data_IF_728229808375
#
_entry.id   IF_728229808375
#
_cell.length_a   1.000
_cell.length_b   1.000
_cell.length_c   1.000
_cell.angle_alpha   90.00
_cell.angle_beta   90.00
_cell.angle_gamma   90.00
#
_symmetry.space_group_name_H-M   'P 1'
#
loop_
_entity.id
_entity.type
_entity.pdbx_description
1 polymer ?
#
# COMPACT_ATOMS: atom_id res chain seq x y z
N UNK A 1 -13.12 -9.47 4.96
CA UNK A 1 -13.09 -8.40 5.97
C UNK A 1 -13.75 -7.26 5.44
N UNK A 2 -14.93 -6.91 5.50
CA UNK A 2 -15.26 -5.44 4.83
C UNK A 2 -14.86 -4.83 5.34
N UNK A 3 -14.71 -3.16 4.34
CA UNK A 3 -14.36 -1.80 5.15
C UNK A 3 -15.47 -1.69 6.17
N UNK A 4 -14.96 -0.88 7.22
CA UNK A 4 -15.88 -0.45 8.20
C UNK A 4 -17.32 0.33 7.47
N UNK A 5 -18.66 0.08 8.11
CA UNK A 5 -19.57 0.99 7.47
C UNK A 5 -19.53 2.56 7.30
N UNK A 6 -19.57 3.43 6.55
CA UNK A 6 -19.07 4.80 6.43
C UNK A 6 -17.75 5.29 5.75
N UNK A 7 -16.73 4.06 6.14
CA UNK A 7 -15.66 4.21 5.48
C UNK A 7 -15.67 4.31 4.20
N UNK A 8 -14.74 6.13 3.59
CA UNK A 8 -14.88 5.97 2.61
C UNK A 8 -13.75 6.19 2.02
N UNK A 9 -12.84 5.38 1.19
CA UNK A 9 -11.27 5.24 1.05
C UNK A 9 -11.00 6.51 0.22
N UNK A 10 -12.09 7.00 -0.61
CA UNK A 10 -11.65 8.02 -1.69
C UNK A 10 -11.73 9.65 -0.73
N UNK A 11 -12.05 9.36 0.35
CA UNK A 11 -12.23 10.45 1.29
C UNK A 11 -10.91 10.77 1.49
N UNK A 12 -9.78 9.71 2.27
CA UNK A 12 -8.47 9.97 2.79
C UNK A 12 -7.73 10.66 1.77
N UNK A 13 -7.06 11.66 2.26
CA UNK A 13 -6.09 12.60 1.35
C UNK A 13 -5.01 12.47 2.23
N UNK A 14 -3.46 12.41 1.80
CA UNK A 14 -2.78 13.03 1.93
C UNK A 14 -2.12 14.56 1.29
N UNK A 15 -1.86 15.12 1.86
CA UNK A 15 -1.89 16.37 1.59
C UNK A 15 -1.41 17.49 2.68
N UNK A 16 -1.01 18.73 2.10
CA UNK A 16 -0.30 19.71 3.35
C UNK A 16 -0.78 20.23 4.02
N UNK A 17 -0.23 20.72 4.79
CA UNK A 17 -1.36 21.01 6.16
C UNK A 17 -1.64 22.44 6.21
N UNK A 18 -3.02 22.83 6.32
CA UNK A 18 -3.26 24.66 6.61
C UNK A 18 -2.06 25.01 8.13
N UNK A 19 -2.38 26.35 8.57
CA UNK A 19 -1.56 27.06 9.29
C UNK A 19 -2.31 26.14 10.95
N UNK A 20 -3.48 26.02 10.38
CA UNK A 20 -4.04 25.38 11.77
C UNK A 20 -4.03 23.73 12.15
N UNK A 21 -4.12 22.79 10.91
CA UNK A 21 -3.46 21.75 11.13
C UNK A 21 -2.04 21.03 11.43
N UNK A 22 -1.53 22.21 10.76
CA UNK A 22 0.08 22.24 11.10
C UNK A 22 -0.11 22.08 13.11
N UNK A 23 -0.60 23.30 13.43
CA UNK A 23 -0.94 23.59 15.40
C UNK A 23 -1.40 22.22 15.56
N UNK A 24 -2.12 21.66 15.05
CA UNK A 24 -3.04 20.54 15.20
C UNK A 24 -2.08 19.41 15.30
N UNK A 25 -1.36 19.02 14.38
CA UNK A 25 -0.45 18.10 14.37
C UNK A 25 1.01 18.03 15.20
N UNK A 26 1.39 19.11 15.65
CA UNK A 26 2.18 19.64 16.43
C UNK A 26 1.54 18.96 18.02
N UNK A 27 -0.07 19.79 18.69
CA UNK A 27 -0.28 19.32 19.69
C UNK A 27 -0.49 17.72 19.80
N UNK A 28 -0.85 17.00 18.48
CA UNK A 28 -1.21 15.38 18.74
C UNK A 28 0.51 14.83 18.68
N UNK A 29 1.40 15.20 18.48
CA UNK A 29 3.04 15.06 18.34
C UNK A 29 3.48 15.28 19.90
N UNK A 30 2.83 16.12 20.43
CA UNK A 30 2.92 16.29 22.01
C UNK A 30 2.96 15.41 22.75
N UNK A 31 1.94 14.57 22.54
CA UNK A 31 1.79 13.39 23.00
C UNK A 31 3.29 12.40 23.69
N UNK A 32 4.21 12.37 22.28
CA UNK A 32 5.40 11.71 22.15
C UNK A 32 6.56 12.70 22.18
N UNK A 33 6.40 13.67 21.81
CA UNK A 33 7.72 14.11 21.73
C UNK A 33 8.01 15.87 22.63
N UNK A 34 6.99 16.22 23.10
CA UNK A 34 7.16 17.04 24.12
C UNK A 34 7.59 17.24 25.60
N UNK A 35 8.63 15.96 25.70
CA UNK A 35 9.02 16.08 27.04
C UNK A 35 8.84 16.84 27.91
N UNK A 36 9.61 17.18 29.10
CA UNK A 36 9.45 18.10 30.17
C UNK A 36 8.31 19.47 29.37
N UNK A 37 8.04 19.66 28.37
CA UNK A 37 7.45 20.89 28.19
C UNK A 37 6.71 20.63 28.13
N UNK A 38 5.71 21.99 28.74
CA UNK A 38 4.64 22.11 28.23
C UNK A 38 3.88 22.03 27.01
N UNK A 39 2.51 21.42 26.24
CA UNK A 39 1.99 21.65 25.12
C UNK A 39 2.67 22.71 24.60
N UNK A 40 1.46 24.13 24.69
CA UNK A 40 1.88 25.09 24.43
C UNK A 40 3.61 25.81 23.92
N UNK A 41 4.48 25.65 25.20
CA UNK A 41 6.14 25.46 25.02
C UNK A 41 6.47 24.67 23.92
N UNK A 42 6.27 23.40 23.96
CA UNK A 42 6.04 22.33 22.80
C UNK A 42 5.90 23.10 21.34
N UNK A 43 4.75 23.36 20.93
CA UNK A 43 4.70 24.25 19.50
C UNK A 43 5.38 25.55 19.54
N UNK A 44 5.45 26.64 20.60
CA UNK A 44 6.39 26.97 20.51
C UNK A 44 7.82 26.95 20.02
N UNK A 45 8.32 25.63 20.53
CA UNK A 45 9.31 25.48 19.65
C UNK A 45 9.70 24.62 18.79
N UNK A 46 7.91 24.48 18.00
CA UNK A 46 8.15 24.13 16.58
C UNK A 46 8.23 24.92 15.90
N UNK A 47 7.09 25.58 16.34
CA UNK A 47 7.53 27.44 15.45
C UNK A 47 8.56 27.66 15.35
N UNK A 48 9.63 27.76 16.31
CA UNK A 48 11.02 28.62 16.34
C UNK A 48 11.71 27.62 15.40
N UNK A 49 11.70 26.32 15.14
CA UNK A 49 12.27 25.23 14.32
C UNK A 49 11.61 25.51 13.09
N UNK A 50 10.33 25.70 12.77
CA UNK A 50 9.89 25.97 11.37
C UNK A 50 10.50 27.36 10.62
N UNK A 51 10.99 27.79 11.76
CA UNK A 51 11.35 29.76 11.41
C UNK A 51 13.17 29.92 10.75
N UNK A 52 13.88 28.48 11.23
CA UNK A 52 15.40 28.77 11.13
C UNK A 52 15.90 28.84 9.32
N UNK A 53 16.89 29.10 9.83
CA UNK A 53 17.59 29.58 8.16
C UNK A 53 17.45 28.21 7.11
N UNK A 54 17.73 26.71 7.77
CA UNK A 54 16.99 25.72 6.89
C UNK A 54 15.70 25.16 7.20
N UNK A 55 14.93 25.90 7.32
CA UNK A 55 13.58 25.49 7.49
C UNK A 55 12.53 26.34 6.58
N UNK A 56 12.75 27.89 6.97
CA UNK A 56 12.01 28.82 6.62
C UNK A 56 12.11 29.07 5.25
N UNK A 57 11.16 29.27 4.22
CA UNK A 57 10.72 29.63 3.31
C UNK A 57 10.98 28.37 2.44
N UNK A 58 9.72 27.54 2.82
CA UNK A 58 9.22 26.28 2.45
C UNK A 58 9.79 25.20 2.79
N UNK A 59 11.25 25.58 2.91
CA UNK A 59 11.88 24.71 3.29
C UNK A 59 11.79 23.06 3.84
N UNK A 60 10.98 23.49 4.90
CA UNK A 60 10.00 22.46 5.37
C UNK A 60 8.58 22.56 5.21
N UNK A 61 8.12 21.40 5.08
CA UNK A 61 6.81 21.46 4.75
C UNK A 61 6.25 20.95 5.38
N UNK A 62 4.59 21.05 6.31
CA UNK A 62 4.06 19.56 6.84
C UNK A 62 3.00 19.48 5.78
N UNK A 63 2.95 18.18 6.23
CA UNK A 63 2.12 16.97 5.59
C UNK A 63 1.05 16.12 6.58
N UNK A 64 -0.26 16.46 6.37
CA UNK A 64 -1.44 15.44 6.92
C UNK A 64 -2.08 14.42 5.91
N UNK A 65 -2.42 13.21 6.88
CA UNK A 65 -2.98 12.27 5.71
C UNK A 65 -4.14 12.52 6.91
N UNK A 66 -5.82 12.62 6.27
CA UNK A 66 -6.71 12.90 6.73
C UNK A 66 -7.74 12.76 6.03
N UNK A 67 -9.26 12.96 6.59
CA UNK A 67 -10.78 12.39 5.77
C UNK A 67 -11.71 13.87 6.01
N UNK A 68 -10.67 14.93 6.35
CA UNK A 68 -11.22 16.28 6.52
C UNK A 68 -11.81 16.28 7.69
N UNK A 69 -11.88 15.88 8.50
CA UNK A 69 -12.28 15.94 10.14
C UNK A 69 -11.31 15.55 11.04
N UNK A 70 -10.57 14.38 10.90
CA UNK A 70 -9.28 14.10 12.27
C UNK A 70 -8.15 13.99 10.95
N UNK A 71 -7.28 13.96 11.79
CA UNK A 71 -5.63 13.89 11.18
C UNK A 71 -4.95 12.78 11.95
N UNK A 72 -5.00 11.88 10.82
CA UNK A 72 -4.86 10.43 11.54
C UNK A 72 -2.91 9.97 11.58
N UNK A 73 -2.65 11.12 10.79
CA UNK A 73 -0.62 10.84 10.71
C UNK A 73 -0.48 12.53 9.97
N UNK A 74 0.80 13.12 10.06
CA UNK A 74 1.34 13.82 10.14
C UNK A 74 2.81 13.32 9.74
N UNK A 75 3.42 13.89 8.85
CA UNK A 75 5.26 14.03 8.63
C UNK A 75 5.38 15.49 7.94
N UNK A 76 6.87 15.87 8.17
CA UNK A 76 7.55 16.60 7.78
C UNK A 76 8.56 16.52 6.10
N UNK A 77 8.86 17.23 5.63
CA UNK A 77 9.80 17.35 4.77
C UNK A 77 10.79 18.29 4.30
N UNK A 78 11.82 18.03 4.71
CA UNK A 78 12.86 19.19 4.99
C UNK A 78 13.87 18.88 3.60
N UNK A 79 14.02 19.98 3.17
CA UNK A 79 15.00 19.96 1.96
C UNK A 79 16.24 20.95 2.57
N UNK A 80 17.44 19.94 1.99
CA UNK A 80 18.79 19.96 2.74
C UNK A 80 19.81 20.34 1.48
N UNK A 81 20.90 21.00 1.31
CA UNK A 81 21.79 20.39 0.29
C UNK A 81 22.47 18.98 0.40
N UNK A 82 22.92 18.16 -0.19
CA UNK A 82 23.89 17.08 0.05
C UNK A 82 24.78 17.13 -0.97
N UNK A 83 26.43 16.71 -0.23
CA UNK A 83 27.06 16.50 -1.63
C UNK A 83 27.35 15.18 -1.90
N UNK A 84 27.16 14.51 -3.24
CA UNK A 84 26.80 13.72 -3.97
C UNK A 84 28.22 13.32 -4.35
N UNK A 85 28.71 12.27 -4.74
CA UNK A 85 30.02 11.45 -5.49
C UNK A 85 29.51 10.56 -6.57
N UNK A 86 29.85 11.47 -8.10
CA UNK A 86 29.36 10.48 -9.19
C UNK A 86 30.31 9.14 -9.13
N UNK A 87 30.14 8.27 -9.95
CA UNK A 87 31.04 6.61 -10.01
C UNK A 87 32.47 7.55 -10.87
N UNK A 88 32.68 8.19 -11.30
CA UNK A 88 33.83 8.97 -12.33
C UNK A 88 34.62 10.03 -10.93
N UNK A 89 33.83 10.05 -9.81
CA UNK A 89 34.69 10.49 -9.07
C UNK A 89 34.25 12.28 -8.69
N UNK A 90 33.61 12.53 -9.43
CA UNK A 90 33.50 14.02 -9.42
C UNK A 90 32.32 14.12 -8.10
N UNK A 91 32.46 15.47 -7.97
CA UNK A 91 31.33 15.75 -6.47
C UNK A 91 30.69 17.16 -6.69
N UNK A 92 29.53 17.11 -7.09
CA UNK A 92 28.38 18.21 -6.69
C UNK A 92 27.49 18.22 -5.73
N UNK A 93 27.12 19.44 -5.18
CA UNK A 93 25.80 19.96 -4.36
C UNK A 93 24.79 19.35 -4.70
N UNK A 94 23.68 18.89 -4.48
CA UNK A 94 22.50 18.22 -4.85
C UNK A 94 21.37 18.46 -4.05
N UNK A 95 19.90 18.55 -3.80
CA UNK A 95 19.03 18.63 -2.76
C UNK A 95 18.49 17.55 -2.32
N UNK A 96 18.29 17.08 -1.40
CA UNK A 96 17.97 15.93 -0.86
C UNK A 96 16.73 16.10 0.35
N UNK A 97 15.55 15.48 0.07
CA UNK A 97 14.47 15.21 0.95
C UNK A 97 14.68 14.88 2.21
N UNK A 98 14.59 15.18 3.40
CA UNK A 98 14.73 14.21 4.51
C UNK A 98 13.32 14.09 5.14
N UNK A 99 13.02 12.97 5.29
CA UNK A 99 11.77 12.52 5.90
C UNK A 99 11.73 12.86 7.73
N UNK A 100 11.28 13.73 7.81
CA UNK A 100 11.00 13.98 9.78
C UNK A 100 9.49 13.96 10.31
N UNK A 101 9.26 14.56 11.50
CA UNK A 101 7.75 14.26 12.08
C UNK A 101 7.14 13.63 12.00
N UNK A 102 7.46 12.16 11.90
CA UNK A 102 6.21 11.10 11.15
C UNK A 102 5.42 10.71 12.41
N UNK A 103 4.25 10.82 12.50
CA UNK A 103 3.37 11.03 13.98
C UNK A 103 2.48 9.74 13.71
N UNK A 104 1.81 9.49 14.37
CA UNK A 104 0.46 8.61 14.32
C UNK A 104 -0.57 8.51 15.88
N UNK A 105 -1.60 9.48 15.67
CA UNK A 105 -1.60 9.83 17.20
C UNK A 105 -2.13 8.39 17.71
N UNK A 106 -2.56 7.73 19.04
CA UNK A 106 -3.14 6.62 19.34
C UNK A 106 -4.74 6.53 19.14
N UNK A 107 -4.96 5.49 18.39
CA UNK A 107 -6.43 4.75 18.11
C UNK A 107 -7.03 4.45 19.24
N UNK A 108 -8.75 4.08 19.28
CA UNK A 108 -8.97 3.81 20.69
C UNK A 108 -8.65 2.36 20.56
N UNK A 109 -8.41 1.71 19.81
CA UNK A 109 -8.55 0.38 19.85
C UNK A 109 -6.95 -0.68 19.65
N UNK A 110 -7.48 -1.85 20.98
CA UNK A 110 -6.55 -2.54 21.63
C UNK A 110 -6.09 -3.62 20.02
N UNK A 111 -6.98 -4.26 19.26
CA UNK A 111 -6.40 -4.57 18.07
C UNK A 111 -6.24 -3.75 17.18
N UNK A 112 -5.52 -3.66 16.06
CA UNK A 112 -4.88 -2.91 15.46
C UNK A 112 -5.12 -3.64 13.74
N UNK A 113 -5.89 -3.24 12.82
CA UNK A 113 -6.35 -4.36 11.81
C UNK A 113 -5.73 -3.15 10.55
N UNK A 114 -4.63 -3.47 10.03
CA UNK A 114 -4.16 -2.59 8.62
C UNK A 114 -4.55 -2.81 7.55
N UNK A 115 -5.05 -2.35 6.97
CA UNK A 115 -5.73 -2.46 5.10
C UNK A 115 -4.84 -1.66 4.39
N UNK A 116 -4.03 -2.18 3.26
CA UNK A 116 -4.26 -0.98 2.04
C UNK A 116 -5.48 -0.73 1.07
N UNK A 117 -5.83 0.27 0.97
CA UNK A 117 -7.11 -0.15 0.26
C UNK A 117 -7.22 -0.57 -1.70
N UNK A 118 -7.76 -0.85 -2.16
CA UNK A 118 -7.38 -1.63 -3.12
C UNK A 118 -8.19 -0.67 -4.31
N UNK A 119 -7.82 0.34 -4.33
CA UNK A 119 -8.16 1.88 -4.80
C UNK A 119 -7.70 1.33 -6.65
N UNK A 120 -8.46 1.88 -7.77
CA UNK A 120 -7.52 1.75 -9.03
C UNK A 120 -6.53 2.43 -9.01
N UNK A 121 -6.32 3.85 -8.73
CA UNK A 121 -5.15 4.47 -8.55
C UNK A 121 -4.05 3.50 -7.68
N UNK A 122 -4.54 2.72 -7.45
CA UNK A 122 -3.18 1.69 -6.59
C UNK A 122 -3.51 0.89 -8.12
N UNK A 123 -4.27 0.40 -8.16
CA UNK A 123 -4.00 -0.51 -9.58
C UNK A 123 -3.22 0.07 -10.68
N UNK A 124 -3.85 0.73 -11.29
CA UNK A 124 -3.26 2.14 -12.50
C UNK A 124 -2.31 1.83 -12.33
N UNK A 125 -1.16 2.34 -11.08
CA UNK A 125 0.30 2.50 -10.97
C UNK A 125 1.11 0.90 -11.26
N UNK A 126 0.55 0.00 -10.85
CA UNK A 126 1.11 -1.40 -11.43
C UNK A 126 0.80 -1.61 -13.02
N UNK A 127 -0.14 -1.44 -13.26
CA UNK A 127 -0.87 -1.06 -14.91
C UNK A 127 0.34 -0.32 -15.78
N UNK A 128 0.74 0.98 -15.15
CA UNK A 128 1.48 1.68 -16.03
C UNK A 128 3.05 1.29 -16.14
N UNK A 129 3.59 0.57 -15.08
CA UNK A 129 4.68 -0.12 -14.88
C UNK A 129 4.90 -1.23 -15.80
N UNK A 130 3.60 -2.28 -16.07
CA UNK A 130 3.53 -3.01 -17.05
C UNK A 130 3.79 -2.42 -18.03
N UNK A 131 3.17 -1.77 -19.05
CA UNK A 131 2.90 -1.31 -20.10
C UNK A 131 3.84 -0.59 -20.37
N UNK A 132 4.82 0.06 -19.42
CA UNK A 132 6.13 0.78 -20.08
C UNK A 132 7.01 -0.11 -20.27
N UNK A 133 7.18 -1.59 -19.23
CA UNK A 133 8.22 -2.96 -19.50
C UNK A 133 7.82 -3.26 -20.95
N UNK A 134 6.25 -3.81 -20.90
CA UNK A 134 6.05 -4.36 -22.14
C UNK A 134 6.29 -3.44 -23.60
N UNK A 135 6.13 -2.07 -23.69
CA UNK A 135 6.48 -1.52 -24.27
C UNK A 135 8.24 -0.89 -25.09
N UNK A 136 9.02 -1.61 -23.93
CA UNK A 136 10.19 -1.69 -24.38
C UNK A 136 10.72 -3.38 -24.87
N UNK A 137 10.48 -4.37 -24.48
CA UNK A 137 9.92 -5.73 -24.81
C UNK A 137 10.05 -6.27 -25.94
N UNK A 138 8.56 -5.58 -26.33
CA UNK A 138 7.98 -6.27 -27.68
C UNK A 138 7.45 -5.07 -28.43
N UNK A 139 8.67 -4.82 -29.10
CA UNK A 139 8.65 -3.63 -30.33
C UNK A 139 8.31 -4.57 -31.59
N UNK A 140 7.72 -4.24 -32.44
CA UNK A 140 7.23 -4.95 -33.73
C UNK A 140 6.53 -6.39 -33.97
N UNK A 141 5.63 -6.28 -33.35
CA UNK A 141 4.36 -5.45 -33.24
C UNK A 141 4.34 -5.19 -31.86
N UNK A 142 4.13 -3.34 -31.92
CA UNK A 142 4.34 -2.86 -30.43
C UNK A 142 2.76 -3.63 -29.64
N UNK A 143 3.36 -4.11 -28.68
CA UNK A 143 2.36 -4.69 -27.79
C UNK A 143 2.56 -4.59 -26.76
N UNK A 144 1.70 -4.32 -25.66
CA UNK A 144 1.07 -3.73 -24.28
C UNK A 144 -0.23 -5.00 -23.61
N UNK A 145 0.21 -5.13 -22.30
CA UNK A 145 -0.92 -5.45 -21.82
C UNK A 145 -2.16 -4.59 -21.65
N UNK A 146 -3.38 -5.53 -22.86
CA UNK A 146 -4.78 -4.71 -22.55
C UNK A 146 -5.45 -5.31 -21.66
N UNK A 147 -5.72 -6.36 -21.64
CA UNK A 147 -6.37 -7.40 -20.88
C UNK A 147 -5.83 -7.13 -18.95
N UNK A 148 -6.41 -7.16 -18.00
CA UNK A 148 -5.91 -6.44 -16.88
C UNK A 148 -6.42 -7.85 -15.65
N UNK A 149 -7.58 -7.90 -16.01
CA UNK A 149 -8.34 -8.96 -15.00
C UNK A 149 -9.23 -9.66 -15.69
N UNK A 150 -10.25 -10.15 -15.11
CA UNK A 150 -11.39 -11.11 -15.43
C UNK A 150 -12.49 -10.75 -14.39
N UNK A 151 -13.62 -11.42 -14.74
CA UNK A 151 -14.85 -11.49 -14.25
C UNK A 151 -15.59 -13.02 -14.59
N UNK A 152 -16.14 -13.64 -13.74
CA UNK A 152 -16.84 -14.91 -13.63
C UNK A 152 -18.36 -14.32 -14.35
N UNK A 153 -18.38 -15.47 -14.86
CA UNK A 153 -20.14 -14.93 -15.85
C UNK A 153 -21.03 -14.68 -14.90
N UNK A 154 -21.53 -14.98 -13.84
CA UNK A 154 -22.71 -14.38 -13.13
C UNK A 154 -22.30 -13.30 -12.26
N UNK A 155 -21.18 -12.01 -12.88
CA UNK A 155 -19.91 -11.62 -12.03
C UNK A 155 -20.28 -11.40 -10.69
N UNK A 156 -20.17 -12.29 -10.09
CA UNK A 156 -19.78 -13.01 -8.07
C UNK A 156 -18.10 -12.94 -7.52
N UNK A 157 -17.79 -13.12 -9.07
CA UNK A 157 -15.77 -13.56 -8.72
C UNK A 157 -15.38 -12.34 -9.67
N UNK A 158 -13.99 -11.70 -9.16
CA UNK A 158 -13.30 -11.19 -10.25
C UNK A 158 -12.11 -10.71 -9.76
N UNK A 159 -11.34 -10.43 -10.95
CA UNK A 159 -9.63 -10.16 -10.40
C UNK A 159 -8.83 -9.52 -11.16
N UNK A 160 -7.89 -8.79 -10.82
CA UNK A 160 -6.90 -8.18 -11.59
C UNK A 160 -5.78 -8.57 -11.36
N UNK A 161 -4.85 -8.42 -12.38
CA UNK A 161 -3.64 -9.08 -12.34
C UNK A 161 -2.17 -8.37 -12.80
N UNK A 162 -1.39 -8.22 -12.72
CA UNK A 162 0.08 -7.88 -13.17
C UNK A 162 0.96 -9.10 -14.30
N UNK A 163 1.01 -8.67 -15.68
CA UNK A 163 2.32 -9.07 -15.89
C UNK A 163 3.48 -8.84 -15.68
N UNK A 164 4.41 -9.72 -15.13
CA UNK A 164 5.52 -9.58 -14.32
C UNK A 164 6.43 -9.95 -15.65
N UNK A 165 7.27 -9.53 -16.83
CA UNK A 165 7.88 -9.68 -17.83
C UNK A 165 9.25 -10.00 -17.30
N UNK A 166 9.93 -9.60 -16.12
CA UNK A 166 11.33 -9.73 -15.26
C UNK A 166 11.27 -11.17 -14.86
N UNK A 167 9.94 -11.42 -13.67
CA UNK A 167 9.97 -13.03 -12.98
C UNK A 167 9.13 -13.97 -14.26
N UNK A 168 9.17 -13.35 -15.18
CA UNK A 168 7.92 -14.66 -16.13
C UNK A 168 6.50 -15.10 -15.79
N UNK A 169 6.26 -13.98 -14.67
CA UNK A 169 5.06 -14.76 -13.99
C UNK A 169 3.47 -13.84 -14.27
N UNK A 170 2.58 -14.24 -14.30
CA UNK A 170 1.53 -13.49 -14.20
C UNK A 170 0.26 -13.78 -12.96
N UNK A 171 0.79 -12.72 -11.94
CA UNK A 171 0.50 -12.46 -10.40
C UNK A 171 -1.05 -11.67 -10.50
N UNK A 172 -1.49 -12.60 -9.79
CA UNK A 172 -2.78 -11.71 -9.46
C UNK A 172 -2.67 -10.99 -8.46
N UNK A 173 -2.96 -10.01 -8.29
CA UNK A 173 -3.08 -8.67 -7.57
C UNK A 173 -3.69 -8.71 -6.49
N UNK A 174 -5.24 -8.72 -6.69
CA UNK A 174 -6.45 -8.63 -6.09
C UNK A 174 -7.00 -9.97 -6.44
N UNK A 175 -7.90 -10.84 -5.24
CA UNK A 175 -9.42 -11.59 -5.83
C UNK A 175 -10.63 -11.10 -5.23
N UNK A 176 -11.25 -10.89 -5.55
CA UNK A 176 -12.94 -10.09 -5.19
C UNK A 176 -13.98 -10.90 -5.20
N UNK A 177 -14.96 -10.63 -4.06
CA UNK A 177 -16.50 -11.21 -4.49
C UNK A 177 -17.53 -10.28 -4.15
N UNK A 178 -18.60 -10.56 -5.62
CA UNK A 178 -19.36 -9.24 -4.86
C UNK A 178 -20.30 -8.55 -4.35
N UNK A 179 -20.37 -10.01 -3.83
CA UNK A 179 -21.76 -10.22 -2.94
C UNK A 179 -20.84 -10.85 -1.46
N UNK A 180 -21.36 -9.80 -0.32
CA UNK A 180 -21.07 -10.14 1.14
C UNK A 180 -21.85 -10.76 1.86
N UNK A 181 -21.36 -12.57 1.69
CA UNK A 181 -21.66 -13.47 2.64
C UNK A 181 -21.16 -13.39 3.74
N UNK A 182 -22.02 -13.14 4.68
CA UNK A 182 -21.55 -13.15 6.28
C UNK A 182 -21.51 -14.75 6.24
N UNK A 183 -21.40 -16.01 6.11
CA UNK A 183 -21.30 -17.54 6.12
C UNK A 183 -19.68 -17.87 5.84
N UNK A 184 -19.02 -18.74 6.45
CA UNK A 184 -17.84 -19.17 6.05
C UNK A 184 -18.17 -19.98 5.14
N UNK A 185 -18.95 -20.64 4.99
CA UNK A 185 -19.25 -21.52 3.84
C UNK A 185 -19.07 -21.24 2.58
N UNK A 186 -18.12 -21.53 2.01
CA UNK A 186 -17.81 -21.51 -0.19
C UNK A 186 -19.21 -21.89 -0.51
N UNK A 187 -19.70 -20.96 -1.47
CA UNK A 187 -20.75 -22.20 -1.74
C UNK A 187 -20.52 -22.21 -3.16
N UNK A 188 -20.66 -23.19 -3.81
CA UNK A 188 -19.98 -24.29 -4.68
C UNK A 188 -19.97 -23.30 -6.32
N UNK A 189 -20.95 -22.39 -6.42
CA UNK A 189 -20.96 -21.16 -7.28
C UNK A 189 -19.65 -20.27 -6.84
N UNK A 190 -19.09 -20.09 -5.91
CA UNK A 190 -17.94 -19.40 -5.52
C UNK A 190 -16.81 -20.08 -6.29
N UNK A 191 -16.26 -21.64 -6.08
CA UNK A 191 -15.48 -22.07 -6.59
C UNK A 191 -15.50 -22.51 -8.51
N UNK A 192 -16.84 -22.66 -8.94
CA UNK A 192 -16.96 -22.63 -10.41
C UNK A 192 -16.59 -20.88 -10.58
N UNK A 193 -16.79 -19.78 -9.87
CA UNK A 193 -16.22 -18.28 -10.32
C UNK A 193 -15.02 -18.77 -10.16
N UNK A 194 -14.04 -18.50 -8.89
CA UNK A 194 -13.06 -18.61 -9.01
C UNK A 194 -11.95 -19.88 -9.93
N UNK A 195 -12.93 -20.84 -10.41
CA UNK A 195 -12.44 -21.74 -11.49
C UNK A 195 -11.84 -21.24 -12.38
N UNK A 196 -13.31 -20.10 -13.38
CA UNK A 196 -13.51 -19.27 -14.31
C UNK A 196 -12.06 -18.27 -14.28
N UNK A 197 -12.06 -17.75 -13.06
CA UNK A 197 -10.85 -16.82 -13.03
C UNK A 197 -9.53 -17.44 -13.46
N UNK A 198 -8.87 -18.64 -12.39
CA UNK A 198 -7.95 -19.35 -12.49
C UNK A 198 -7.89 -19.79 -13.97
N UNK A 199 -8.95 -20.26 -14.32
CA UNK A 199 -8.56 -20.85 -16.35
C UNK A 199 -8.20 -19.55 -17.06
N UNK A 200 -8.98 -18.13 -16.74
CA UNK A 200 -8.40 -16.42 -18.06
C UNK A 200 -7.00 -16.14 -17.55
N UNK A 201 -6.86 -16.23 -15.94
CA UNK A 201 -5.89 -15.30 -15.95
C UNK A 201 -4.52 -16.79 -16.54
N UNK A 202 -4.59 -18.13 -16.57
CA UNK A 202 -3.84 -18.89 -17.17
C UNK A 202 -3.65 -18.82 -18.64
N UNK A 203 -4.96 -18.56 -19.27
CA UNK A 203 -4.88 -18.43 -20.60
C UNK A 203 -4.12 -16.81 -21.01
N UNK A 204 -4.45 -15.56 -20.15
CA UNK A 204 -3.62 -14.74 -20.45
C UNK A 204 -2.33 -14.93 -20.67
N UNK A 205 -1.42 -15.33 -18.98
CA UNK A 205 -0.11 -16.27 -19.30
C UNK A 205 0.26 -16.51 -20.11
N UNK A 206 -0.37 -17.15 -20.93
CA UNK A 206 0.19 -18.61 -21.65
C UNK A 206 0.12 -17.45 -23.30
N UNK A 207 -0.84 -16.24 -23.57
CA UNK A 207 -0.97 -15.86 -24.68
C UNK A 207 0.29 -14.33 -24.08
N UNK A 208 0.77 -14.37 -23.43
CA UNK A 208 2.18 -13.51 -23.05
C UNK A 208 3.20 -14.46 -22.87
N UNK A 209 3.06 -15.88 -22.69
CA UNK A 209 4.42 -16.59 -22.86
C UNK A 209 4.98 -16.50 -21.55
N UNK A 210 4.47 -16.52 -20.64
CA UNK A 210 4.41 -16.37 -18.95
C UNK A 210 4.23 -17.83 -18.45
N UNK A 211 5.48 -18.33 -17.53
CA UNK A 211 5.53 -19.56 -17.56
C UNK A 211 4.61 -19.59 -16.15
N UNK A 212 4.26 -18.76 -15.23
CA UNK A 212 3.84 -18.99 -13.93
C UNK A 212 2.53 -18.08 -13.58
N UNK A 213 1.64 -18.46 -13.17
CA UNK A 213 0.86 -17.77 -12.32
C UNK A 213 0.95 -17.74 -10.59
N UNK A 214 0.69 -16.99 -10.26
CA UNK A 214 1.02 -16.41 -9.16
C UNK A 214 0.15 -16.21 -8.28
N UNK A 215 -0.53 -16.03 -6.75
CA UNK A 215 -1.45 -15.69 -6.00
C UNK A 215 -1.39 -15.39 -5.30
N UNK A 216 -1.07 -14.12 -3.81
CA UNK A 216 -1.10 -14.10 -2.69
C UNK A 216 -1.82 -14.48 -1.77
N UNK A 217 -1.64 -14.96 -0.45
CA UNK A 217 -2.59 -14.80 0.42
C UNK A 217 -4.20 -15.89 0.10
N UNK A 218 -3.65 -17.21 -1.15
CA UNK A 218 -4.97 -17.67 -1.59
C UNK A 218 -5.91 -18.17 -0.50
N UNK A 219 -7.19 -17.97 -0.06
CA UNK A 219 -8.09 -18.73 1.07
C UNK A 219 -8.61 -19.83 -0.04
N UNK A 220 -9.03 -20.16 0.74
CA UNK A 220 -9.81 -21.78 0.97
C UNK A 220 -10.89 -22.03 0.02
N UNK A 221 -10.97 -21.07 -0.81
CA UNK A 221 -12.21 -21.15 -2.28
C UNK A 221 -10.74 -21.38 -3.23
N UNK A 222 -9.66 -20.97 -3.23
CA UNK A 222 -8.87 -20.77 -4.02
C UNK A 222 -8.17 -22.43 -4.00
N UNK A 223 -7.94 -22.71 -3.13
CA UNK A 223 -7.28 -24.32 -2.99
C UNK A 223 -8.12 -24.98 -3.45
N UNK A 224 -9.38 -24.94 -3.05
CA UNK A 224 -10.24 -26.03 -3.44
C UNK A 224 -10.81 -25.91 -4.84
N UNK A 225 -11.06 -24.67 -5.31
CA UNK A 225 -11.39 -24.91 -6.96
C UNK A 225 -10.12 -25.10 -7.53
N UNK A 226 -8.73 -25.43 -7.21
CA UNK A 226 -7.31 -25.97 -7.39
C UNK A 226 -7.73 -26.88 -7.53
N UNK A 227 -8.17 -27.47 -6.68
CA UNK A 227 -8.06 -29.07 -6.26
C UNK A 227 -9.41 -29.76 -7.12
N UNK A 228 -10.34 -29.28 -6.77
CA UNK A 228 -11.76 -30.41 -6.66
C UNK A 228 -12.26 -29.90 -8.46
N UNK A 229 -12.12 -28.33 -9.51
CA UNK A 229 -12.26 -28.26 -10.26
C UNK A 229 -11.17 -27.74 -11.33
N UNK A 230 -10.14 -27.24 -11.19
CA UNK A 230 -8.98 -27.48 -12.08
C UNK A 230 -8.05 -28.82 -11.62
N UNK A 231 -8.02 -29.60 -11.07
CA UNK A 231 -6.81 -30.39 -10.62
C UNK A 231 -5.75 -30.53 -11.06
N UNK A 232 -5.32 -29.18 -9.64
CA UNK A 232 -4.41 -28.63 -9.85
C UNK A 232 -3.41 -28.59 -8.38
N UNK A 233 -2.24 -28.93 -8.30
CA UNK A 233 -1.83 -29.01 -7.36
C UNK A 233 -0.91 -27.80 -6.98
N UNK A 234 -1.54 -26.91 -6.55
CA UNK A 234 -0.54 -25.48 -6.29
C UNK A 234 0.48 -25.42 -5.33
N UNK A 235 1.90 -24.71 -5.73
CA UNK A 235 2.79 -24.68 -4.94
C UNK A 235 2.44 -23.92 -3.84
N UNK A 236 2.31 -24.06 -2.47
CA UNK A 236 2.74 -22.99 -1.64
C UNK A 236 4.31 -22.79 -1.08
N UNK A 237 4.20 -20.90 -1.06
CA UNK A 237 5.62 -20.70 -0.79
C UNK A 237 5.45 -19.87 0.53
N UNK A 238 6.20 -19.62 1.44
CA UNK A 238 6.41 -18.95 2.43
C UNK A 238 7.16 -17.73 1.91
N UNK A 239 6.81 -16.47 1.27
CA UNK A 239 7.53 -14.96 0.48
C UNK A 239 7.87 -14.42 1.43
N UNK A 240 8.81 -14.57 2.37
CA UNK A 240 9.28 -13.68 3.51
C UNK A 240 10.45 -12.68 3.50
N UNK A 241 11.09 -12.85 2.15
CA UNK A 241 12.24 -12.28 1.31
C UNK A 241 11.43 -11.27 0.40
N UNK A 242 11.48 -9.78 0.42
CA UNK A 242 10.59 -8.95 -0.27
C UNK A 242 9.66 -8.39 -0.48
N UNK A 243 9.13 -7.49 -0.55
CA UNK A 243 7.94 -7.69 -0.56
C UNK A 243 6.46 -7.35 0.26
N UNK A 244 6.96 -7.67 1.65
CA UNK A 244 5.95 -7.26 2.80
C UNK A 244 5.78 -5.76 3.15
N UNK A 245 4.69 -5.26 3.35
CA UNK A 245 4.50 -4.17 3.69
C UNK A 245 4.43 -4.27 5.45
N UNK A 246 5.39 -2.97 5.66
CA UNK A 246 6.08 -3.15 6.92
C UNK A 246 5.61 -1.76 7.21
N UNK A 247 5.03 -1.25 8.51
CA UNK A 247 4.40 -0.12 8.78
C UNK A 247 5.70 0.07 10.00
N UNK A 248 6.32 1.35 9.91
CA UNK A 248 7.65 1.70 11.23
C UNK A 248 6.31 2.51 11.70
N UNK A 249 6.30 1.44 13.46
CA UNK A 249 5.93 2.20 14.66
C UNK A 249 7.25 2.92 15.50
N UNK A 250 7.01 4.03 15.56
CA UNK A 250 7.90 4.43 16.71
C UNK A 250 7.74 4.82 18.17
N UNK A 251 8.23 3.29 18.34
CA UNK A 251 8.56 4.06 19.98
C UNK A 251 9.35 4.97 20.71
N UNK A 252 8.72 5.75 21.62
CA UNK A 252 9.25 6.15 22.53
C UNK A 252 10.39 5.78 23.76
N UNK A 253 10.82 6.39 24.18
CA UNK A 253 12.58 5.89 25.38
C UNK A 253 11.82 5.62 26.48
N UNK A 254 10.48 5.28 26.82
CA UNK A 254 9.76 5.62 28.08
C UNK A 254 8.64 4.50 28.02
N UNK A 255 8.28 3.10 27.41
CA UNK A 255 7.17 2.92 27.52
C UNK A 255 5.81 2.71 27.75
N UNK A 256 4.84 2.12 27.51
CA UNK A 256 5.27 0.86 26.46
C UNK A 256 3.08 0.89 26.15
N UNK A 257 3.31 0.83 24.70
CA UNK A 257 2.51 -0.40 24.17
C UNK A 257 2.28 -0.61 22.60
N UNK A 258 3.45 -1.62 22.23
CA UNK A 258 3.38 -2.14 20.94
C UNK A 258 1.96 -2.77 20.81
N UNK A 259 0.83 -3.00 20.16
CA UNK A 259 -0.29 -3.58 20.08
C UNK A 259 0.30 -4.78 20.28
N UNK A 260 -0.32 -5.31 20.94
CA UNK A 260 0.32 -6.79 21.32
C UNK A 260 -0.09 -8.48 19.90
N UNK A 261 -0.71 -7.29 19.10
CA UNK A 261 -1.13 -8.44 18.10
C UNK A 261 -1.11 -7.11 17.15
N UNK A 262 -0.74 -6.66 15.59
CA UNK A 262 -1.25 -5.68 14.37
C UNK A 262 -1.59 -7.05 13.45
N UNK A 263 -2.87 -6.96 13.32
CA UNK A 263 -3.69 -7.97 12.12
C UNK A 263 -3.86 -7.38 10.22
N UNK A 264 -2.55 -7.93 9.75
CA UNK A 264 -2.20 -7.50 8.15
C UNK A 264 -3.93 -7.81 7.92
N UNK A 265 -4.92 -7.23 7.21
CA UNK A 265 -5.78 -7.77 6.57
C UNK A 265 -5.74 -7.33 5.09
N UNK A 266 -6.36 -8.00 3.87
CA UNK A 266 -5.91 -7.89 2.71
C UNK A 266 -4.11 -8.26 2.53
N UNK A 267 -3.61 -9.27 2.96
CA UNK A 267 -1.82 -9.37 2.73
C UNK A 267 -2.01 -9.67 0.95
N UNK A 268 -2.80 -9.50 -0.40
CA UNK A 268 -2.88 -9.74 -1.31
C UNK A 268 -1.51 -8.75 -2.16
N UNK A 269 -1.16 -9.25 -3.11
CA UNK A 269 -0.04 -8.38 -3.96
C UNK A 269 -0.52 -6.97 -3.96
N UNK A 270 -1.76 -6.81 -4.64
CA UNK A 270 -2.18 -5.49 -4.71
C UNK A 270 -1.54 -4.17 -3.66
N UNK A 271 -1.32 -4.51 -2.49
CA UNK A 271 -0.76 -4.24 -1.30
C UNK A 271 1.00 -3.37 -1.42
N UNK A 272 1.39 -3.85 -1.88
CA UNK A 272 2.88 -3.71 -2.54
C UNK A 272 2.71 -2.74 -3.39
N UNK A 273 3.91 -1.67 -3.22
CA UNK A 273 4.43 -0.69 -4.28
C UNK A 273 6.07 -0.40 -3.91
#
# INVERSE_FOLDING_TARGET
>A
MSLPPGFDPDALVLREATDEEKIQSWRNNSVAWKGKLSVSDYIGQQACNGDQDLTRSGRIRYWIYTDGTEIYTSAETLQKPVAVRSADGQVSTEWSYGVAGVFTPKQQSEDFCVVFLPTYAQASWHFASEEYVASKLFKNPDRVPACKGARSSDAMVWCYWLHDFNSDRLTILRLGFTKRIETDDAQKSDLDGVAQILRAARAEAATWGLKELSIWDPDKRVLSACKEILHLEPEIRDEIQGNVPCPRWKYDRWGSHVPSQVHWAYREMYAWC
#
